data_IF_126898573752
#
_entry.id   IF_126898573752
#
_cell.length_a   1.000
_cell.length_b   1.000
_cell.length_c   1.000
_cell.angle_alpha   90.00
_cell.angle_beta   90.00
_cell.angle_gamma   90.00
#
_symmetry.space_group_name_H-M   'P 1'
#
loop_
_entity.id
_entity.type
_entity.pdbx_description
1 polymer ?
#
# COMPACT_ATOMS: atom_id res chain seq x y z
N UNK A 1 -5.98 -32.43 -25.53
CA UNK A 1 -4.84 -32.11 -24.53
C UNK A 1 -5.51 -30.70 -24.42
N UNK A 2 -6.37 -30.24 -23.28
CA UNK A 2 -6.75 -29.35 -23.43
C UNK A 2 -6.05 -28.31 -22.80
N UNK A 3 -5.93 -26.69 -23.43
CA UNK A 3 -5.08 -25.87 -23.03
C UNK A 3 -5.67 -25.82 -21.54
N UNK A 4 -4.51 -24.80 -20.68
CA UNK A 4 -4.53 -23.69 -19.66
C UNK A 4 -3.38 -23.60 -19.29
N UNK A 5 -2.50 -22.94 -20.37
CA UNK A 5 -1.70 -22.12 -20.29
C UNK A 5 -2.35 -20.59 -20.14
N UNK A 6 -2.94 -20.33 -19.22
CA UNK A 6 -3.75 -18.91 -18.78
C UNK A 6 -2.08 -18.20 -18.48
N UNK A 7 -2.12 -16.82 -19.52
CA UNK A 7 -0.98 -15.71 -18.99
C UNK A 7 -1.10 -15.98 -17.68
N UNK A 8 0.50 -16.13 -16.91
CA UNK A 8 0.20 -15.67 -15.64
C UNK A 8 0.06 -13.91 -15.52
N UNK A 9 -0.64 -13.78 -14.89
CA UNK A 9 -1.46 -12.49 -14.44
C UNK A 9 -0.17 -11.05 -14.53
N UNK A 10 0.30 -10.63 -15.75
CA UNK A 10 1.70 -9.68 -14.83
C UNK A 10 1.70 -8.97 -13.74
N UNK A 11 2.57 -9.59 -13.12
CA UNK A 11 2.10 -8.85 -11.51
C UNK A 11 2.69 -7.50 -11.23
N UNK A 12 2.07 -6.65 -12.17
CA UNK A 12 2.55 -5.10 -11.93
C UNK A 12 2.64 -4.87 -10.88
N UNK A 13 4.06 -4.71 -10.39
CA UNK A 13 4.39 -4.15 -9.39
C UNK A 13 3.81 -3.32 -7.77
N UNK A 14 3.44 -2.24 -8.94
CA UNK A 14 1.83 -1.55 -8.33
C UNK A 14 0.81 -2.33 -7.79
N UNK A 15 0.71 -3.14 -8.27
CA UNK A 15 -0.91 -4.05 -7.85
C UNK A 15 -0.27 -4.79 -6.29
N UNK A 16 0.82 -5.28 -6.57
CA UNK A 16 1.71 -5.68 -5.36
C UNK A 16 1.78 -4.68 -4.26
N UNK A 17 2.37 -4.19 -4.22
CA UNK A 17 2.36 -2.67 -3.81
C UNK A 17 0.81 -2.50 -2.83
N UNK A 18 0.10 -2.02 -3.47
CA UNK A 18 -1.15 -1.86 -3.22
C UNK A 18 -2.19 -2.88 -2.46
N UNK A 19 -2.07 -4.10 -2.78
CA UNK A 19 -2.55 -5.28 -2.18
C UNK A 19 -1.65 -5.75 -0.99
N UNK A 20 -0.69 -5.25 -0.66
CA UNK A 20 0.10 -4.94 0.48
C UNK A 20 -0.24 -3.47 1.25
N UNK A 21 -0.99 -2.66 1.00
CA UNK A 21 -1.29 -1.40 1.63
C UNK A 21 -2.22 -1.85 2.45
N UNK A 22 -3.49 -2.18 1.25
CA UNK A 22 -4.89 -2.90 1.97
C UNK A 22 -5.22 -4.14 2.68
N UNK A 23 -3.53 -4.67 3.17
CA UNK A 23 -3.81 -6.07 3.95
C UNK A 23 -4.82 -6.25 4.64
N UNK A 24 -6.02 -6.87 4.91
CA UNK A 24 -6.88 -6.58 5.87
C UNK A 24 -6.30 -6.60 7.35
N UNK A 25 -5.72 -7.37 7.97
CA UNK A 25 -5.03 -7.89 8.85
C UNK A 25 -4.03 -6.53 9.52
N UNK A 26 -3.92 -5.44 8.61
CA UNK A 26 -3.14 -4.45 8.79
C UNK A 26 -3.77 -2.99 8.88
N UNK A 27 -3.20 -2.18 9.45
CA UNK A 27 -3.77 -1.04 9.90
C UNK A 27 -3.65 -0.19 8.68
N UNK A 28 -5.16 0.72 8.62
CA UNK A 28 -5.25 1.44 7.28
C UNK A 28 -4.10 2.20 6.85
N UNK A 29 -3.84 1.78 5.45
CA UNK A 29 -2.79 2.71 4.65
C UNK A 29 -2.97 4.23 4.80
N UNK A 30 -1.88 5.29 5.22
CA UNK A 30 -2.29 6.15 4.88
C UNK A 30 -1.14 7.39 4.10
N UNK A 31 -0.44 6.55 3.79
CA UNK A 31 0.77 7.22 3.12
C UNK A 31 1.74 5.84 2.59
N UNK A 32 1.84 5.79 1.25
CA UNK A 32 3.09 4.73 0.86
C UNK A 32 4.34 5.90 0.58
N UNK A 33 5.24 5.62 0.90
CA UNK A 33 7.08 6.12 0.34
C UNK A 33 7.36 4.89 -0.68
N UNK A 34 7.99 5.91 -2.00
CA UNK A 34 8.94 4.94 -2.80
C UNK A 34 10.17 5.81 -2.82
N UNK A 35 10.91 4.74 -3.44
CA UNK A 35 12.04 5.37 -3.91
C UNK A 35 11.83 6.14 -5.44
N UNK A 36 12.58 6.49 -5.81
CA UNK A 36 12.37 7.49 -7.30
C UNK A 36 12.44 6.01 -8.25
N UNK A 37 13.53 4.87 -8.20
CA UNK A 37 13.25 4.02 -9.18
C UNK A 37 12.14 3.22 -9.07
N UNK A 38 11.62 2.62 -7.97
CA UNK A 38 10.07 2.44 -7.94
C UNK A 38 8.78 3.07 -8.25
N UNK A 39 9.02 4.52 -8.45
CA UNK A 39 8.25 5.34 -8.98
C UNK A 39 8.17 5.38 -10.19
N UNK A 40 9.39 5.40 -10.83
CA UNK A 40 9.54 4.97 -12.26
C UNK A 40 9.04 4.25 -12.81
N UNK A 41 9.21 2.79 -12.29
CA UNK A 41 8.30 1.59 -12.55
C UNK A 41 7.13 1.46 -12.74
N UNK A 42 6.29 2.04 -11.51
CA UNK A 42 4.77 2.00 -11.25
C UNK A 42 4.73 3.42 -12.49
N UNK A 43 5.41 4.45 -12.98
CA UNK A 43 4.16 5.15 -13.89
C UNK A 43 4.94 4.96 -14.87
N UNK A 44 5.43 3.95 -15.10
CA UNK A 44 5.84 3.31 -17.24
C UNK A 44 4.23 2.50 -17.12
N UNK A 45 3.79 2.91 -18.20
CA UNK A 45 2.15 2.60 -18.41
C UNK A 45 2.31 1.48 -18.63
N UNK A 46 1.86 0.44 -18.18
CA UNK A 46 1.24 -0.77 -18.08
C UNK A 46 0.73 -0.83 -19.60
N UNK A 47 -0.45 0.02 -19.52
CA UNK A 47 -1.11 -0.14 -21.03
C UNK A 47 -1.49 1.30 -21.50
N UNK A 48 -1.31 1.83 -22.74
CA UNK A 48 -2.26 3.27 -23.00
C UNK A 48 -3.26 3.11 -22.50
N UNK A 49 -4.11 3.94 -21.59
CA UNK A 49 -5.28 4.15 -20.82
C UNK A 49 -5.20 3.77 -19.42
N UNK A 50 -4.43 3.51 -18.48
CA UNK A 50 -4.29 3.20 -17.32
C UNK A 50 -3.74 4.36 -16.18
N UNK A 51 -4.44 5.21 -16.44
CA UNK A 51 -3.76 6.85 -15.67
C UNK A 51 -4.91 6.99 -14.32
N UNK A 52 -5.22 5.85 -13.77
CA UNK A 52 -5.38 5.85 -12.48
C UNK A 52 -4.33 6.64 -11.56
N UNK A 53 -4.03 7.92 -11.42
CA UNK A 53 -2.55 8.29 -10.35
C UNK A 53 -3.35 8.12 -9.21
N UNK A 54 -4.58 7.43 -8.53
CA UNK A 54 -4.84 7.66 -7.16
C UNK A 54 -5.52 6.08 -6.86
N UNK A 55 -5.19 5.13 -7.15
CA UNK A 55 -5.73 3.62 -7.15
C UNK A 55 -6.62 3.87 -5.65
N UNK A 56 -6.48 3.85 -5.02
CA UNK A 56 -7.08 4.36 -3.54
C UNK A 56 -7.54 5.32 -2.85
N UNK A 57 -6.86 6.48 -3.21
CA UNK A 57 -7.02 7.73 -2.49
C UNK A 57 -5.55 7.90 -1.76
N UNK A 58 -5.04 6.98 -1.09
CA UNK A 58 -3.76 7.10 -0.45
C UNK A 58 -2.88 7.86 -0.98
N UNK A 59 -1.93 9.17 -0.17
CA UNK A 59 -1.18 9.73 -1.14
C UNK A 59 0.08 8.97 -1.29
N UNK A 60 0.90 8.81 -2.42
CA UNK A 60 2.28 8.37 -2.47
C UNK A 60 3.64 9.27 -2.90
N UNK A 61 4.46 9.14 -1.92
CA UNK A 61 5.36 10.36 -2.06
C UNK A 61 6.63 9.84 -2.02
N UNK A 62 7.57 10.49 -2.95
CA UNK A 62 8.62 10.01 -3.79
C UNK A 62 9.96 10.29 -3.07
N UNK A 63 10.45 9.42 -2.48
CA UNK A 63 11.37 9.82 -1.20
C UNK A 63 12.81 8.82 -1.42
N UNK A 64 14.23 9.33 -1.93
CA UNK A 64 15.12 8.42 -1.97
C UNK A 64 16.08 8.17 -0.62
N UNK A 65 15.89 8.40 0.42
CA UNK A 65 16.31 8.20 1.76
C UNK A 65 15.50 6.55 2.27
N UNK A 66 14.64 6.18 1.97
CA UNK A 66 14.35 4.70 1.96
C UNK A 66 15.33 3.86 2.08
N UNK A 67 15.41 2.94 2.26
CA UNK A 67 16.39 1.54 2.38
C UNK A 67 15.96 0.95 1.15
N UNK A 68 17.05 0.48 -0.02
CA UNK A 68 17.13 0.21 -1.16
C UNK A 68 16.21 -1.26 -1.34
N UNK A 69 16.14 -1.92 -0.23
CA UNK A 69 15.65 -3.22 -0.66
C UNK A 69 14.32 -3.12 0.49
N UNK A 70 12.94 -3.37 0.58
CA UNK A 70 12.32 -3.50 -0.85
C UNK A 70 12.30 -1.80 -1.49
N UNK A 71 12.72 -0.83 -1.30
CA UNK A 71 12.74 -0.11 -2.10
C UNK A 71 11.19 1.40 -1.66
N UNK A 72 10.34 0.96 -1.01
CA UNK A 72 9.17 1.47 -0.22
C UNK A 72 8.92 1.07 1.18
N UNK A 73 7.65 2.14 1.52
CA UNK A 73 7.58 2.40 3.02
C UNK A 73 6.15 2.20 3.12
N UNK A 74 5.42 1.49 3.88
CA UNK A 74 3.45 1.80 4.17
C UNK A 74 3.67 2.09 5.21
N UNK A 75 3.20 3.26 5.09
CA UNK A 75 2.41 4.03 6.35
C UNK A 75 1.34 3.81 6.47
N UNK A 76 0.92 3.06 8.04
CA UNK A 76 -0.93 2.89 8.60
C UNK A 76 -0.53 3.68 9.47
N UNK A 77 -2.36 3.80 10.07
CA UNK A 77 -2.70 4.37 11.05
C UNK A 77 -2.35 3.98 12.17
N UNK A 78 -1.58 4.29 13.19
CA UNK A 78 -1.88 3.52 14.82
C UNK A 78 -3.14 3.51 14.76
N UNK A 79 -3.68 2.16 15.05
CA UNK A 79 -4.81 1.75 15.75
C UNK A 79 -5.06 2.97 16.64
N UNK A 80 -5.93 3.32 17.06
CA UNK A 80 -6.46 4.54 18.20
C UNK A 80 -6.27 3.61 19.35
N UNK A 81 -5.01 4.26 20.96
CA UNK A 81 -5.22 3.46 22.15
C UNK A 81 -6.73 3.10 22.36
N UNK A 82 -6.99 1.28 22.61
CA UNK A 82 -8.17 1.04 23.47
C UNK A 82 -8.29 1.43 24.49
N UNK A 83 -9.02 2.72 24.57
CA UNK A 83 -8.95 3.36 26.13
C UNK A 83 -9.60 2.51 26.93
N UNK A 84 -8.99 1.65 28.01
CA UNK A 84 -9.42 1.18 28.98
C UNK A 84 -10.60 2.52 29.75
N UNK A 85 -11.56 1.05 29.23
CA UNK A 85 -12.77 2.12 30.24
C UNK A 85 -12.49 2.20 31.71
N UNK A 86 -12.37 3.30 32.29
CA UNK A 86 -12.28 3.39 33.26
C UNK A 86 -12.75 3.32 34.55
N UNK A 87 -12.87 1.55 34.40
CA UNK A 87 -13.62 1.01 35.82
C UNK A 87 -12.94 1.49 36.78
N UNK A 88 -13.26 2.74 37.51
CA UNK A 88 -12.96 2.99 39.14
C UNK A 88 -13.39 4.55 38.96
N UNK A 89 -14.70 4.72 39.36
CA UNK A 89 -14.89 5.98 40.33
C UNK A 89 -16.07 5.51 41.15
N UNK A 90 -15.77 5.28 42.00
CA UNK A 90 -17.40 5.52 42.91
C UNK A 90 -17.50 6.59 42.84
N UNK A 91 -19.06 6.72 42.72
CA UNK A 91 -19.85 7.86 43.17
C UNK A 91 -20.03 8.79 44.42
N UNK A 92 -19.58 9.99 44.79
CA UNK A 92 -20.19 10.28 46.08
C UNK A 92 -21.60 10.27 46.90
#
# INVERSE_FOLDING_TARGET
MSSSGGPSPVHDMRTDILDEAVRPDAGKPVLIRVRPEIHARMCRPARPGDEQDAVLGIPLVVDDEIPPFPGYEIHRAVPPPHRPLRSGVPLP
#
